data_IF_888533480159
#
_entry.id   IF_888533480159
#
_cell.length_a   1.000
_cell.length_b   1.000
_cell.length_c   1.000
_cell.angle_alpha   90.00
_cell.angle_beta   90.00
_cell.angle_gamma   90.00
#
_symmetry.space_group_name_H-M   'P 1'
#
loop_
_entity.id
_entity.type
_entity.pdbx_description
1 polymer ?
#
# COMPACT_ATOMS: atom_id res chain seq x y z
N UNK A 1 13.57 -2.37 25.92
CA UNK A 1 12.40 -3.66 26.10
C UNK A 1 12.05 -3.73 27.80
N UNK A 2 11.03 -3.40 27.98
CA UNK A 2 10.64 -4.20 29.30
C UNK A 2 9.69 -4.77 30.05
N UNK A 3 10.04 -5.83 30.50
CA UNK A 3 8.92 -7.40 30.74
C UNK A 3 8.61 -6.80 32.45
N UNK A 4 7.10 -7.09 32.10
CA UNK A 4 6.14 -6.68 32.96
C UNK A 4 6.12 -8.42 33.67
N UNK A 5 6.36 -8.89 34.76
CA UNK A 5 5.66 -10.16 35.39
C UNK A 5 4.26 -9.95 36.13
N UNK A 6 3.76 -10.18 35.65
CA UNK A 6 2.16 -10.17 36.44
C UNK A 6 1.11 -11.66 36.77
N UNK A 7 1.51 -11.69 37.92
CA UNK A 7 0.56 -12.75 38.74
C UNK A 7 -0.53 -12.80 39.23
N UNK A 8 -1.73 -13.56 38.32
CA UNK A 8 -2.82 -13.60 38.54
C UNK A 8 -3.33 -14.57 39.86
N UNK A 9 -4.17 -13.99 40.75
CA UNK A 9 -4.68 -15.04 41.64
C UNK A 9 -5.91 -15.93 40.98
N UNK A 10 -5.56 -17.49 41.31
CA UNK A 10 -6.79 -18.07 40.69
C UNK A 10 -7.25 -18.59 41.87
N UNK A 11 -8.64 -18.61 41.72
CA UNK A 11 -9.45 -19.50 42.84
C UNK A 11 -10.67 -20.15 42.59
N UNK A 12 -11.40 -20.80 43.83
CA UNK A 12 -11.28 -22.16 43.34
C UNK A 12 -12.62 -22.31 43.62
N UNK A 13 -14.08 -22.08 43.86
CA UNK A 13 -15.26 -21.88 43.97
C UNK A 13 -15.35 -23.78 45.03
N UNK A 14 -16.71 -23.86 45.52
CA UNK A 14 -17.49 -25.08 46.01
C UNK A 14 -17.84 -26.07 44.96
N UNK A 15 -17.58 -25.70 44.01
CA UNK A 15 -18.18 -26.54 42.78
C UNK A 15 -16.60 -27.23 42.13
N UNK A 16 -15.84 -26.89 42.22
CA UNK A 16 -14.76 -26.82 41.54
C UNK A 16 -14.49 -25.88 40.09
N UNK A 17 -14.88 -25.03 40.06
CA UNK A 17 -14.75 -24.05 38.80
C UNK A 17 -13.81 -22.78 39.16
N UNK A 18 -12.76 -22.73 38.45
CA UNK A 18 -11.48 -21.63 38.93
C UNK A 18 -12.17 -20.24 38.03
N UNK A 19 -11.75 -19.61 38.84
CA UNK A 19 -12.04 -17.83 38.06
C UNK A 19 -10.78 -17.35 38.63
N UNK A 20 -10.28 -16.53 37.62
CA UNK A 20 -9.25 -15.49 37.59
C UNK A 20 -9.52 -14.10 38.18
N UNK A 21 -8.54 -13.62 38.30
CA UNK A 21 -8.74 -11.87 38.64
C UNK A 21 -8.66 -11.34 37.28
N UNK A 22 -9.31 -10.37 36.62
CA UNK A 22 -9.19 -9.65 35.99
C UNK A 22 -7.82 -8.65 35.35
N UNK A 23 -7.14 -8.73 34.65
CA UNK A 23 -5.73 -7.71 34.42
C UNK A 23 -6.40 -6.65 34.24
N UNK A 24 -5.97 -5.40 35.11
CA UNK A 24 -6.19 -4.13 35.37
C UNK A 24 -6.18 -3.61 33.31
N UNK A 25 -6.77 -2.44 33.40
CA UNK A 25 -6.91 -1.99 32.09
C UNK A 25 -5.74 -1.72 30.84
N UNK A 26 -4.72 -1.20 31.85
CA UNK A 26 -3.34 -0.78 31.82
C UNK A 26 -2.55 -2.31 31.15
N UNK A 27 -3.15 -3.45 31.38
CA UNK A 27 -2.48 -4.61 30.80
C UNK A 27 -3.56 -5.15 29.72
N UNK A 28 -3.96 -4.30 29.78
CA UNK A 28 -5.19 -5.38 28.43
C UNK A 28 -4.84 -4.72 27.58
N UNK A 29 -4.76 -5.37 26.23
CA UNK A 29 -4.91 -5.22 24.88
C UNK A 29 -5.60 -5.10 23.39
N UNK A 30 -5.56 -4.78 22.26
CA UNK A 30 -6.69 -4.96 21.58
C UNK A 30 -6.45 -6.55 20.89
N UNK A 31 -5.45 -6.66 21.30
CA UNK A 31 -4.83 -8.37 20.63
C UNK A 31 -5.39 -9.17 21.26
N UNK A 32 -6.55 -8.75 22.03
CA UNK A 32 -6.69 -10.15 22.81
C UNK A 32 -5.77 -11.03 24.31
N UNK A 33 -5.62 -12.22 23.99
CA UNK A 33 -5.15 -13.10 25.13
C UNK A 33 -3.40 -13.37 24.26
N UNK A 34 -2.05 -12.36 24.51
CA UNK A 34 -1.43 -12.08 23.98
C UNK A 34 -0.56 -11.26 25.26
N UNK A 35 0.89 -12.01 25.18
CA UNK A 35 1.78 -11.77 26.29
C UNK A 35 2.69 -10.97 26.46
N UNK A 36 2.43 -9.92 24.78
CA UNK A 36 3.25 -8.43 24.39
C UNK A 36 1.70 -7.32 24.24
N UNK A 37 2.84 -6.09 24.38
CA UNK A 37 2.42 -5.19 24.37
C UNK A 37 1.67 -4.57 23.04
N UNK A 38 1.22 -3.78 22.33
CA UNK A 38 0.74 -3.30 21.17
C UNK A 38 1.77 -2.34 20.69
N UNK A 39 2.52 -1.78 21.30
CA UNK A 39 3.80 -1.32 21.05
C UNK A 39 4.80 -2.32 20.55
N UNK A 40 4.83 -3.52 20.97
CA UNK A 40 6.11 -4.00 20.55
C UNK A 40 5.44 -5.02 19.03
N UNK A 41 4.13 -5.08 19.05
CA UNK A 41 3.36 -5.54 17.72
C UNK A 41 3.45 -4.45 16.64
N UNK A 42 3.01 -3.11 17.16
CA UNK A 42 3.42 -1.90 16.04
C UNK A 42 5.04 -1.86 15.80
N UNK A 43 6.11 -2.03 16.19
CA UNK A 43 7.44 -1.98 15.99
C UNK A 43 7.61 -3.52 14.94
N UNK A 44 6.83 -4.24 15.44
CA UNK A 44 7.14 -5.43 14.29
C UNK A 44 6.84 -5.21 13.15
N UNK A 45 5.69 -4.60 13.44
CA UNK A 45 5.04 -4.17 11.83
C UNK A 45 5.77 -3.11 11.25
N UNK A 46 6.20 -1.96 11.64
CA UNK A 46 7.11 -1.28 11.29
C UNK A 46 8.25 -1.92 10.97
N UNK A 47 8.88 -2.80 11.28
CA UNK A 47 10.18 -3.57 10.77
C UNK A 47 9.94 -3.91 9.17
N UNK A 48 8.51 -4.49 8.90
CA UNK A 48 8.11 -5.93 8.40
C UNK A 48 7.74 -4.75 7.22
N UNK A 49 6.83 -3.81 7.54
CA UNK A 49 6.14 -3.30 6.36
C UNK A 49 6.76 -2.11 5.95
N UNK A 50 7.63 -1.39 6.76
CA UNK A 50 8.28 0.08 6.37
C UNK A 50 9.59 0.04 6.34
N UNK A 51 10.10 -0.95 6.90
CA UNK A 51 11.66 -1.35 6.54
C UNK A 51 11.94 -2.20 5.98
N UNK A 52 10.61 -3.02 5.29
CA UNK A 52 10.96 -4.00 4.73
C UNK A 52 12.00 -5.10 4.95
N UNK A 53 11.80 -5.52 6.35
CA UNK A 53 12.52 -6.57 6.65
C UNK A 53 12.13 -8.01 6.60
N UNK A 54 12.40 -9.22 6.26
CA UNK A 54 11.65 -10.40 6.28
C UNK A 54 11.49 -10.78 7.95
N UNK A 55 10.66 -11.65 7.78
CA UNK A 55 10.24 -12.28 9.25
C UNK A 55 11.13 -12.51 9.65
N UNK A 56 11.96 -13.53 9.31
CA UNK A 56 12.75 -14.36 9.97
C UNK A 56 14.21 -13.11 10.69
N UNK A 57 14.35 -11.96 9.59
CA UNK A 57 15.29 -10.88 10.55
C UNK A 57 14.38 -10.33 11.85
N UNK A 58 13.30 -10.25 11.40
CA UNK A 58 12.26 -9.91 12.22
C UNK A 58 12.57 -10.83 14.01
N UNK A 59 12.35 -12.13 13.49
CA UNK A 59 12.24 -13.03 14.71
C UNK A 59 13.69 -13.11 15.21
N UNK A 60 15.22 -13.02 14.29
CA UNK A 60 16.43 -12.82 15.05
C UNK A 60 16.71 -11.82 16.08
N UNK A 61 16.19 -10.54 15.13
CA UNK A 61 16.07 -9.48 16.11
C UNK A 61 15.34 -9.63 17.31
N UNK A 62 14.05 -9.97 17.37
CA UNK A 62 13.80 -10.34 18.39
C UNK A 62 14.20 -11.47 19.52
N UNK A 63 15.00 -12.33 19.07
CA UNK A 63 15.65 -13.15 19.82
C UNK A 63 16.65 -12.82 20.50
N UNK A 64 17.91 -11.81 19.76
CA UNK A 64 18.47 -10.63 20.20
C UNK A 64 18.08 -10.21 21.50
N UNK A 65 17.00 -9.56 21.18
CA UNK A 65 16.39 -8.88 22.37
C UNK A 65 16.03 -9.72 23.74
N UNK A 66 16.15 -11.25 23.58
CA UNK A 66 16.13 -12.11 24.63
C UNK A 66 14.41 -12.45 25.12
N UNK A 67 13.67 -12.68 23.39
CA UNK A 67 12.37 -12.83 23.12
C UNK A 67 12.11 -13.60 22.39
N UNK A 68 12.01 -15.25 22.57
CA UNK A 68 11.83 -15.99 21.52
C UNK A 68 10.18 -16.27 21.27
N UNK A 69 9.90 -16.21 20.20
CA UNK A 69 8.80 -16.64 19.80
C UNK A 69 8.50 -17.34 18.60
N UNK A 70 7.65 -18.37 18.15
CA UNK A 70 7.30 -19.25 17.17
C UNK A 70 6.99 -18.33 16.25
N UNK A 71 7.48 -18.70 14.68
CA UNK A 71 7.14 -18.18 13.56
C UNK A 71 5.73 -17.90 13.46
N UNK A 72 4.79 -19.00 13.85
CA UNK A 72 3.13 -19.16 13.70
C UNK A 72 2.62 -17.56 13.97
N UNK A 73 3.30 -17.50 15.68
CA UNK A 73 3.13 -16.18 16.53
C UNK A 73 3.02 -15.06 16.11
N UNK A 74 4.12 -14.80 15.56
CA UNK A 74 4.18 -13.58 14.80
C UNK A 74 3.47 -13.52 13.55
N UNK A 75 3.60 -14.36 13.15
CA UNK A 75 1.78 -14.73 11.45
C UNK A 75 0.94 -14.19 12.12
N UNK A 76 0.43 -14.66 13.51
CA UNK A 76 -0.62 -14.44 13.94
C UNK A 76 -1.11 -13.34 14.47
N UNK A 77 0.02 -12.46 15.17
CA UNK A 77 -0.12 -11.07 15.51
C UNK A 77 -0.07 -10.03 14.27
N UNK A 78 0.58 -10.39 13.49
CA UNK A 78 0.63 -9.42 11.69
C UNK A 78 -1.39 -9.70 11.55
N UNK A 79 -1.41 -10.89 11.35
CA UNK A 79 -2.70 -11.44 10.64
C UNK A 79 -3.94 -10.37 11.76
N UNK A 80 -3.98 -10.77 12.92
CA UNK A 80 -4.67 -10.01 14.11
C UNK A 80 -4.80 -8.31 13.73
N UNK A 81 -3.67 -7.85 13.53
CA UNK A 81 -2.97 -6.62 12.89
C UNK A 81 -3.85 -5.74 11.82
N UNK A 82 -4.21 -6.69 10.84
CA UNK A 82 -4.99 -6.62 10.06
C UNK A 82 -6.16 -6.02 10.00
N UNK A 83 -7.00 -7.02 10.94
CA UNK A 83 -8.23 -6.78 10.97
C UNK A 83 -8.66 -6.03 12.04
N UNK A 84 -7.50 -5.41 13.02
CA UNK A 84 -8.20 -4.25 13.39
C UNK A 84 -7.78 -3.14 12.87
N UNK A 85 -7.19 -3.32 12.15
CA UNK A 85 -6.55 -1.96 11.02
C UNK A 85 -7.94 -1.83 10.01
N UNK A 86 -8.75 -2.90 9.64
CA UNK A 86 -9.33 -3.14 8.88
C UNK A 86 -10.32 -1.72 8.52
N UNK A 87 -10.63 -1.42 9.69
CA UNK A 87 -11.99 -0.36 9.73
C UNK A 87 -11.23 1.15 9.09
N UNK A 88 -10.11 1.16 9.07
CA UNK A 88 -9.57 2.45 8.87
C UNK A 88 -9.34 2.77 6.69
N UNK A 89 -9.46 1.19 6.00
CA UNK A 89 -9.47 1.52 5.09
C UNK A 89 -10.27 2.59 3.79
N UNK A 90 -11.27 1.94 4.45
CA UNK A 90 -12.16 3.42 3.84
C UNK A 90 -12.57 4.62 4.10
N UNK A 91 -12.26 4.97 5.50
CA UNK A 91 -11.75 6.41 5.67
C UNK A 91 -10.52 7.05 4.60
N UNK A 92 -9.35 6.17 4.60
CA UNK A 92 -8.08 6.32 4.38
C UNK A 92 -8.75 6.35 2.59
N UNK A 93 -8.99 5.31 2.38
CA UNK A 93 -10.04 5.55 0.50
C UNK A 93 -10.43 6.97 0.40
N UNK A 94 -11.82 7.29 1.34
CA UNK A 94 -12.35 8.55 1.10
C UNK A 94 -11.44 9.85 1.05
N UNK A 95 -9.89 9.84 2.48
CA UNK A 95 -9.33 11.20 2.03
C UNK A 95 -8.56 10.83 1.11
N UNK A 96 -8.46 9.86 0.38
CA UNK A 96 -7.66 10.45 -0.99
C UNK A 96 -7.86 10.44 -1.70
N UNK A 97 -9.36 10.06 -2.38
CA UNK A 97 -10.67 10.07 -3.23
C UNK A 97 -11.27 11.65 -3.79
N UNK A 98 -11.40 12.32 -2.41
CA UNK A 98 -11.85 13.91 -2.09
C UNK A 98 -10.64 14.54 -2.61
N UNK A 99 -9.50 14.52 -2.70
CA UNK A 99 -8.73 15.05 -3.18
C UNK A 99 -8.76 15.03 -5.10
N UNK A 100 -8.19 16.15 -5.21
CA UNK A 100 -8.19 16.76 -6.97
C UNK A 100 -7.21 15.80 -7.36
N UNK A 101 -6.24 15.93 -6.90
CA UNK A 101 -4.94 15.04 -8.02
C UNK A 101 -4.29 13.63 -6.98
N UNK A 102 -4.85 12.67 -7.92
CA UNK A 102 -4.54 10.97 -7.14
C UNK A 102 -3.06 10.49 -8.17
N UNK A 103 -2.56 9.82 -7.97
CA UNK A 103 -1.57 9.17 -8.49
C UNK A 103 -2.19 7.49 -8.41
N UNK A 104 -1.96 6.55 -9.22
CA UNK A 104 -2.53 5.36 -9.83
C UNK A 104 -1.28 4.64 -10.40
N UNK A 105 -0.89 3.53 -9.46
CA UNK A 105 0.19 3.07 -10.12
C UNK A 105 -0.35 1.23 -9.90
N UNK A 106 -0.04 0.30 -9.95
CA UNK A 106 0.27 -1.45 -9.96
C UNK A 106 1.38 -1.92 -10.03
N UNK A 107 1.68 -2.55 -9.07
CA UNK A 107 2.61 -4.03 -9.17
C UNK A 107 2.36 -4.88 -9.17
N UNK A 108 3.14 -6.35 -9.73
CA UNK A 108 2.29 -7.62 -9.27
C UNK A 108 3.30 -7.71 -8.12
N UNK A 109 2.83 -9.19 -7.09
CA UNK A 109 3.10 -9.40 -6.30
C UNK A 109 3.07 -11.29 -6.60
N UNK A 110 4.13 -11.71 -6.00
CA UNK A 110 3.78 -13.73 -6.42
C UNK A 110 3.22 -14.18 -4.91
N UNK A 111 1.91 -14.19 -4.99
CA UNK A 111 1.32 -15.57 -3.80
C UNK A 111 0.98 -16.73 -3.25
N UNK A 112 1.29 -17.33 -2.82
CA UNK A 112 0.96 -19.03 -2.86
C UNK A 112 -0.30 -19.29 -1.89
N UNK A 113 -1.76 -19.23 -3.02
CA UNK A 113 -2.79 -19.28 -2.09
C UNK A 113 -3.59 -20.84 -2.60
N UNK A 114 -3.12 -21.81 -1.71
CA UNK A 114 -4.04 -22.81 -2.20
C UNK A 114 -5.11 -23.40 -1.96
N UNK A 115 -6.03 -22.38 -1.75
CA UNK A 115 -7.45 -21.91 -1.49
C UNK A 115 -8.37 -21.32 -2.87
N UNK A 116 -7.28 -20.88 -3.67
CA UNK A 116 -7.29 -20.20 -5.33
C UNK A 116 -6.93 -21.60 -6.30
N UNK A 117 -5.96 -22.29 -6.06
CA UNK A 117 -6.23 -23.54 -6.62
C UNK A 117 -7.17 -24.51 -6.61
N UNK A 118 -7.65 -24.66 -5.55
CA UNK A 118 -9.26 -25.65 -5.48
C UNK A 118 -10.54 -25.35 -6.57
N UNK A 119 -10.23 -23.95 -7.29
CA UNK A 119 -11.29 -23.39 -7.82
C UNK A 119 -11.40 -23.42 -8.97
N UNK A 120 -10.41 -23.56 -9.78
CA UNK A 120 -10.43 -23.35 -11.17
C UNK A 120 -10.10 -22.56 -11.92
N UNK A 121 -9.57 -22.05 -10.96
CA UNK A 121 -9.16 -20.72 -12.23
C UNK A 121 -7.35 -20.98 -13.16
N UNK A 122 -8.03 -20.05 -14.24
CA UNK A 122 -7.31 -20.42 -15.48
C UNK A 122 -6.08 -20.46 -15.39
N UNK A 123 -5.34 -21.51 -16.01
CA UNK A 123 -3.63 -21.50 -15.98
C UNK A 123 -2.61 -20.62 -16.38
N UNK A 124 -3.40 -19.59 -16.94
CA UNK A 124 -2.67 -18.11 -17.59
C UNK A 124 -1.87 -17.22 -16.63
N UNK A 125 -2.13 -17.89 -15.16
CA UNK A 125 -1.19 -17.11 -14.16
C UNK A 125 -0.72 -17.76 -13.21
N UNK A 126 -0.57 -19.41 -13.81
CA UNK A 126 0.79 -20.10 -13.13
C UNK A 126 1.63 -20.09 -13.90
N UNK A 127 2.91 -19.22 -13.23
CA UNK A 127 4.32 -19.66 -13.60
C UNK A 127 4.68 -20.76 -12.44
N UNK A 128 5.66 -21.58 -12.73
CA UNK A 128 6.32 -23.00 -12.63
C UNK A 128 5.14 -23.41 -11.54
N UNK A 129 5.84 -25.34 -11.23
CA UNK A 129 5.17 -26.49 -11.15
C UNK A 129 5.00 -25.89 -9.23
N UNK A 130 4.94 -25.12 -9.14
CA UNK A 130 4.50 -24.44 -7.46
C UNK A 130 3.22 -23.66 -7.01
N UNK A 131 2.37 -23.62 -8.11
CA UNK A 131 1.13 -22.98 -7.32
C UNK A 131 1.62 -21.43 -7.23
N UNK A 132 2.23 -20.90 -7.62
CA UNK A 132 2.16 -19.37 -7.48
C UNK A 132 1.21 -18.45 -7.96
N UNK A 133 0.28 -17.61 -7.55
CA UNK A 133 -0.19 -16.62 -8.41
C UNK A 133 0.07 -15.78 -8.36
N UNK A 134 0.30 -14.72 -9.90
CA UNK A 134 0.27 -13.51 -9.70
C UNK A 134 -1.01 -12.43 -9.42
N UNK A 135 -0.27 -11.75 -8.19
CA UNK A 135 -1.45 -10.96 -8.00
C UNK A 135 -0.93 -9.55 -8.02
N UNK A 136 -2.09 -8.32 -7.97
CA UNK A 136 -1.87 -7.01 -8.11
C UNK A 136 -2.31 -6.28 -6.85
N UNK A 137 -1.03 -5.69 -6.92
CA UNK A 137 -1.55 -4.88 -5.90
C UNK A 137 -1.48 -3.19 -6.29
N UNK A 138 -2.62 -2.33 -6.26
CA UNK A 138 -2.64 -1.04 -6.70
C UNK A 138 -1.92 0.19 -5.52
N UNK A 139 -1.28 0.58 -5.94
CA UNK A 139 -1.04 1.66 -4.71
C UNK A 139 -1.72 2.94 -5.47
N UNK A 140 -2.52 4.00 -4.76
CA UNK A 140 -2.98 5.20 -4.51
C UNK A 140 -2.49 6.23 -4.01
N UNK A 141 -1.92 7.40 -4.57
CA UNK A 141 -1.43 8.37 -3.61
C UNK A 141 -2.01 9.13 -4.01
N UNK A 142 -2.21 10.24 -2.78
CA UNK A 142 -2.79 11.90 -2.93
C UNK A 142 -1.35 12.68 -2.67
N UNK A 143 -0.66 13.57 -3.11
CA UNK A 143 0.43 14.25 -3.26
C UNK A 143 -0.09 15.33 -1.83
N UNK A 144 -1.07 15.96 -1.96
CA UNK A 144 -1.49 17.45 -1.30
C UNK A 144 -1.61 17.25 0.06
N UNK A 145 -1.91 15.98 0.51
CA UNK A 145 -1.83 15.41 1.92
C UNK A 145 -0.75 14.20 2.00
N UNK A 146 -0.28 13.65 1.09
CA UNK A 146 0.96 12.86 1.29
C UNK A 146 0.03 11.63 2.16
N UNK A 147 -0.42 11.22 1.41
CA UNK A 147 -1.60 9.97 1.77
C UNK A 147 -1.08 8.97 1.01
N UNK A 148 -0.91 7.27 0.84
CA UNK A 148 -0.77 6.40 0.28
C UNK A 148 -1.60 5.14 0.51
N UNK A 149 -2.53 4.81 0.01
CA UNK A 149 -2.94 3.60 0.21
C UNK A 149 -2.53 2.50 -1.08
N UNK A 150 -2.42 1.43 -0.49
CA UNK A 150 -2.14 0.13 -1.12
C UNK A 150 -3.58 -0.88 -0.69
N UNK A 151 -4.09 -1.67 -2.04
CA UNK A 151 -5.16 -2.02 -2.39
C UNK A 151 -5.04 -3.35 -3.04
N UNK A 152 -5.40 -4.54 -2.52
CA UNK A 152 -5.77 -5.58 -3.25
C UNK A 152 -6.87 -5.92 -3.57
N UNK A 153 -7.72 -5.38 -4.64
CA UNK A 153 -8.95 -5.28 -5.47
C UNK A 153 -9.10 -6.34 -6.18
N UNK A 154 -10.42 -7.16 -5.24
CA UNK A 154 -11.26 -8.74 -6.50
C UNK A 154 -10.16 -10.07 -5.82
N UNK A 155 -9.14 -9.44 -5.25
CA UNK A 155 -8.53 -11.08 -5.15
C UNK A 155 -7.36 -11.03 -5.90
N UNK A 156 -6.80 -9.55 -5.92
CA UNK A 156 -5.90 -9.33 -6.71
C UNK A 156 -5.70 -9.16 -8.64
N UNK A 157 -6.70 -9.10 -8.98
CA UNK A 157 -7.23 -9.02 -10.45
C UNK A 157 -7.09 -7.69 -10.41
N UNK A 158 -6.32 -7.67 -12.04
CA UNK A 158 -6.15 -6.03 -12.71
C UNK A 158 -7.13 -5.82 -13.35
N UNK A 159 -8.08 -5.22 -13.06
CA UNK A 159 -9.56 -5.23 -14.09
C UNK A 159 -9.86 -3.96 -14.08
N UNK A 160 -11.07 -3.00 -14.71
CA UNK A 160 -11.56 -1.42 -15.09
C UNK A 160 -12.34 -1.75 -13.83
N UNK A 161 -13.00 -2.68 -13.78
CA UNK A 161 -14.41 -2.80 -12.77
C UNK A 161 -13.50 -2.34 -11.49
N UNK A 162 -12.27 -2.92 -10.80
CA UNK A 162 -11.41 -3.03 -9.65
C UNK A 162 -11.31 -1.41 -9.16
N UNK A 163 -10.75 -1.03 -10.74
CA UNK A 163 -10.57 0.67 -10.32
C UNK A 163 -12.06 0.95 -10.19
N UNK A 164 -12.84 1.15 -11.07
CA UNK A 164 -13.82 1.77 -10.96
C UNK A 164 -14.46 1.86 -9.45
N UNK A 165 -14.24 1.05 -8.88
CA UNK A 165 -14.81 0.38 -7.64
C UNK A 165 -14.44 1.43 -6.38
N UNK A 166 -12.92 1.50 -6.66
CA UNK A 166 -12.15 2.33 -5.84
C UNK A 166 -12.46 3.64 -5.91
N UNK A 167 -12.99 4.12 -7.31
CA UNK A 167 -13.67 5.66 -7.07
C UNK A 167 -14.88 5.77 -7.26
N UNK A 168 -15.44 4.73 -7.15
CA UNK A 168 -16.77 5.00 -7.47
C UNK A 168 -17.76 6.20 -6.83
N UNK A 169 -17.16 6.41 -5.08
CA UNK A 169 -17.90 7.66 -4.35
C UNK A 169 -17.05 8.75 -4.79
N UNK A 170 -16.52 9.26 -5.59
CA UNK A 170 -16.31 10.73 -6.09
C UNK A 170 -17.33 11.08 -6.55
N UNK A 171 -17.50 12.11 -6.06
CA UNK A 171 -18.63 13.45 -6.56
C UNK A 171 -17.64 14.78 -6.93
N UNK A 172 -16.39 14.96 -6.69
CA UNK A 172 -15.48 16.46 -6.71
C UNK A 172 -14.90 16.32 -8.07
N UNK A 173 -14.74 17.01 -9.10
CA UNK A 173 -13.46 16.94 -10.17
C UNK A 173 -11.73 16.48 -9.63
N UNK A 174 -11.41 15.22 -9.96
CA UNK A 174 -10.71 14.28 -9.47
C UNK A 174 -9.66 14.09 -11.31
N UNK A 175 -8.68 14.37 -10.97
CA UNK A 175 -7.03 14.30 -12.04
C UNK A 175 -6.07 12.60 -11.72
N UNK A 176 -6.81 11.25 -12.12
CA UNK A 176 -6.12 10.31 -11.89
C UNK A 176 -4.15 10.44 -12.79
N UNK A 177 -3.78 10.84 -12.34
CA UNK A 177 -2.14 10.72 -13.07
C UNK A 177 -1.85 8.98 -13.25
N UNK A 178 -2.12 8.61 -14.08
CA UNK A 178 -1.89 6.92 -14.06
C UNK A 178 -1.19 6.57 -15.64
N UNK A 179 -0.41 5.16 -15.84
CA UNK A 179 0.24 4.75 -16.76
C UNK A 179 -0.88 4.46 -18.09
N UNK A 180 -0.15 4.04 -19.05
CA UNK A 180 -1.16 3.59 -20.14
C UNK A 180 -1.97 2.34 -20.27
N UNK A 181 -2.09 2.12 -19.19
CA UNK A 181 -2.97 0.67 -18.51
C UNK A 181 -4.50 0.89 -19.18
N UNK A 182 -4.68 -0.29 -19.95
CA UNK A 182 -5.93 -0.43 -20.41
C UNK A 182 -6.94 -0.19 -19.31
N UNK A 183 -6.82 -0.38 -18.17
CA UNK A 183 -7.66 -0.19 -16.87
C UNK A 183 -8.22 0.60 -16.54
N UNK A 184 -7.22 2.18 -16.60
CA UNK A 184 -7.96 3.44 -16.73
C UNK A 184 -8.47 3.91 -17.69
N UNK A 185 -8.80 3.44 -18.73
CA UNK A 185 -9.21 4.03 -20.10
C UNK A 185 -10.41 4.35 -19.72
N UNK A 186 -11.25 4.31 -18.81
CA UNK A 186 -12.61 4.53 -19.16
C UNK A 186 -12.56 6.07 -18.70
N UNK A 187 -11.24 6.47 -18.26
CA UNK A 187 -11.35 7.41 -17.90
C UNK A 187 -11.01 8.60 -18.35
N UNK A 188 -10.65 8.36 -19.71
CA UNK A 188 -10.23 9.18 -20.85
C UNK A 188 -11.35 10.10 -21.66
N UNK A 189 -12.38 9.97 -21.23
CA UNK A 189 -13.13 10.96 -21.79
C UNK A 189 -14.27 11.19 -20.44
N UNK A 190 -13.73 10.97 -19.72
CA UNK A 190 -14.03 11.12 -18.05
C UNK A 190 -14.56 12.48 -17.62
N UNK A 191 -15.78 13.10 -16.98
CA UNK A 191 -16.02 14.89 -16.76
C UNK A 191 -15.45 14.99 -15.47
N UNK A 192 -15.67 13.96 -14.55
CA UNK A 192 -15.88 13.94 -13.14
C UNK A 192 -14.07 13.30 -12.73
N UNK A 193 -13.90 12.10 -13.31
CA UNK A 193 -12.58 12.11 -13.36
C UNK A 193 -11.62 11.99 -14.48
N UNK A 194 -11.11 12.77 -14.56
CA UNK A 194 -10.15 13.68 -15.66
C UNK A 194 -8.41 12.43 -15.49
N UNK A 195 -8.56 11.39 -16.35
CA UNK A 195 -6.37 10.53 -16.57
C UNK A 195 -6.09 11.76 -17.08
N UNK A 196 -4.96 11.47 -16.21
CA UNK A 196 -3.16 11.84 -16.62
C UNK A 196 -2.16 11.71 -17.10
N UNK A 197 -1.67 11.09 -18.01
CA UNK A 197 -0.66 9.97 -18.64
C UNK A 197 0.23 10.69 -17.76
N UNK A 198 1.16 9.54 -17.58
CA UNK A 198 2.19 9.87 -16.66
C UNK A 198 3.49 10.33 -17.53
N UNK A 199 4.31 11.21 -17.43
CA UNK A 199 5.29 11.60 -18.09
C UNK A 199 6.52 10.42 -17.79
N UNK A 200 6.76 9.98 -16.78
CA UNK A 200 7.73 8.84 -16.85
C UNK A 200 7.34 7.95 -17.40
N UNK A 201 6.21 7.19 -17.60
CA UNK A 201 5.96 5.79 -18.44
C UNK A 201 5.63 6.36 -19.58
N UNK A 202 5.65 7.39 -20.18
CA UNK A 202 5.55 7.98 -21.20
C UNK A 202 6.92 7.89 -21.49
N UNK A 203 8.00 8.12 -21.07
CA UNK A 203 9.27 8.52 -21.45
C UNK A 203 9.99 7.20 -21.80
N UNK A 204 9.48 5.89 -21.05
CA UNK A 204 10.50 4.81 -21.10
C UNK A 204 10.38 4.05 -22.56
N UNK A 205 9.79 4.18 -22.74
CA UNK A 205 9.27 3.27 -24.57
C UNK A 205 10.39 3.98 -25.40
N UNK A 206 10.47 5.83 -25.36
CA UNK A 206 12.19 6.45 -25.84
C UNK A 206 13.34 5.75 -25.21
N UNK A 207 13.09 5.74 -24.13
CA UNK A 207 14.78 5.53 -23.39
C UNK A 207 15.42 4.22 -23.93
N UNK A 208 14.17 3.24 -24.17
CA UNK A 208 14.84 2.07 -24.52
C UNK A 208 15.36 1.92 -26.17
N UNK A 209 14.86 3.06 -26.60
CA UNK A 209 15.48 2.95 -27.94
C UNK A 209 16.70 4.00 -28.19
N UNK A 210 16.83 4.55 -27.63
CA UNK A 210 17.80 5.91 -27.18
C UNK A 210 19.15 5.52 -28.47
N UNK A 211 19.74 4.27 -28.34
CA UNK A 211 21.01 4.07 -29.18
C UNK A 211 20.78 3.67 -30.25
N UNK A 212 19.27 3.55 -30.61
CA UNK A 212 18.73 3.32 -32.42
C UNK A 212 18.08 4.05 -32.60
N UNK A 213 17.41 5.10 -31.88
CA UNK A 213 16.74 6.03 -32.81
C UNK A 213 17.10 8.09 -32.27
N UNK A 214 17.23 8.28 -33.27
CA UNK A 214 17.75 9.96 -33.31
C UNK A 214 16.35 10.71 -32.83
N UNK A 215 14.98 10.31 -33.05
CA UNK A 215 14.17 10.92 -32.80
C UNK A 215 13.81 10.37 -31.52
N UNK A 216 13.89 8.97 -30.71
CA UNK A 216 14.23 8.99 -29.30
C UNK A 216 14.64 9.72 -28.50
N UNK A 217 16.38 9.98 -28.82
CA UNK A 217 17.01 10.99 -28.32
C UNK A 217 16.30 12.12 -28.04
N UNK A 218 15.73 12.89 -29.24
CA UNK A 218 14.95 14.12 -29.42
C UNK A 218 14.41 14.13 -28.21
N UNK A 219 13.24 12.69 -28.55
CA UNK A 219 12.10 13.20 -27.40
C UNK A 219 12.71 13.22 -25.75
N UNK A 220 13.83 11.97 -25.74
CA UNK A 220 14.15 12.26 -24.41
C UNK A 220 14.50 13.65 -23.49
N UNK A 221 14.98 14.26 -24.81
CA UNK A 221 15.76 15.79 -24.39
C UNK A 221 14.57 16.47 -24.10
N UNK A 222 13.43 16.78 -24.79
CA UNK A 222 12.02 17.07 -24.48
C UNK A 222 11.72 16.59 -23.23
N UNK A 223 11.93 15.91 -22.85
CA UNK A 223 11.81 15.26 -21.28
C UNK A 223 12.22 15.56 -20.19
N UNK A 224 13.77 15.48 -20.75
CA UNK A 224 14.91 16.03 -19.52
C UNK A 224 14.52 17.61 -19.11
N UNK A 225 14.29 18.34 -20.42
CA UNK A 225 13.76 19.81 -19.97
C UNK A 225 12.60 20.19 -19.51
N UNK A 226 11.68 19.34 -19.41
CA UNK A 226 10.17 19.12 -18.69
C UNK A 226 11.00 19.51 -17.14
N UNK A 227 11.67 18.33 -17.19
CA UNK A 227 11.61 17.45 -15.95
C UNK A 227 12.47 18.56 -15.41
N UNK A 228 13.61 19.36 -15.16
CA UNK A 228 14.23 20.25 -15.50
C UNK A 228 13.40 21.46 -15.18
N UNK A 229 13.24 21.89 -15.54
CA UNK A 229 11.79 23.14 -15.34
C UNK A 229 11.10 22.92 -14.03
N UNK A 230 10.39 21.68 -14.13
CA UNK A 230 9.82 21.11 -12.82
C UNK A 230 10.34 21.61 -11.88
N UNK A 231 12.04 20.65 -11.95
CA UNK A 231 12.55 21.30 -10.45
C UNK A 231 12.82 22.56 -10.22
N UNK A 232 13.29 23.78 -11.18
CA UNK A 232 13.51 24.78 -11.02
C UNK A 232 12.17 25.62 -10.58
N UNK A 233 11.08 25.36 -10.42
CA UNK A 233 10.08 26.05 -10.28
C UNK A 233 9.62 25.55 -8.91
N UNK A 234 9.67 24.24 -8.17
CA UNK A 234 9.68 23.60 -6.90
C UNK A 234 10.76 24.31 -5.81
N UNK A 235 11.73 24.63 -6.10
CA UNK A 235 12.76 24.61 -5.83
C UNK A 235 12.96 26.26 -5.53
N UNK A 236 12.19 27.38 -6.54
CA UNK A 236 12.10 28.55 -6.59
C UNK A 236 10.70 29.05 -5.83
N UNK A 237 9.27 27.99 -5.76
CA UNK A 237 7.96 28.41 -4.77
C UNK A 237 7.75 27.11 -3.96
N UNK A 238 7.32 27.40 -3.37
CA UNK A 238 6.76 26.87 -1.90
C UNK A 238 5.39 26.67 -1.59
N UNK A 239 4.41 27.61 -2.41
CA UNK A 239 2.97 26.99 -2.54
C UNK A 239 2.20 26.51 -3.47
N UNK A 240 1.48 25.53 -3.48
CA UNK A 240 1.06 24.98 -4.49
C UNK A 240 0.59 25.34 -5.59
N UNK A 241 -0.20 26.37 -5.00
CA UNK A 241 -0.94 26.96 -6.33
C UNK A 241 0.11 27.74 -7.18
N UNK A 242 1.09 28.68 -6.23
CA UNK A 242 2.26 29.10 -7.65
C UNK A 242 2.74 28.45 -8.21
N UNK A 243 3.20 26.86 -7.56
CA UNK A 243 3.80 25.65 -8.30
C UNK A 243 3.02 25.35 -9.52
N UNK A 244 1.80 25.31 -9.07
CA UNK A 244 1.04 24.98 -10.86
C UNK A 244 0.38 25.89 -11.73
N UNK A 245 0.47 27.45 -11.05
CA UNK A 245 0.35 28.41 -11.67
C UNK A 245 1.77 28.69 -12.91
N UNK A 246 2.91 28.43 -12.32
CA UNK A 246 4.17 28.59 -12.79
C UNK A 246 4.55 26.93 -14.02
N UNK A 247 3.94 26.10 -13.60
CA UNK A 247 3.89 24.74 -14.60
C UNK A 247 3.17 25.32 -15.66
N UNK A 248 1.91 25.57 -15.72
CA UNK A 248 1.15 26.08 -17.03
C UNK A 248 2.07 27.09 -17.87
N UNK A 249 2.49 28.59 -16.68
CA UNK A 249 3.17 29.37 -17.77
C UNK A 249 4.28 29.18 -18.43
N UNK A 250 5.17 27.75 -17.86
CA UNK A 250 6.63 27.70 -18.27
C UNK A 250 6.35 26.42 -19.22
N UNK A 251 5.76 25.32 -18.57
CA UNK A 251 5.99 23.62 -19.45
C UNK A 251 4.70 23.16 -19.88
N UNK A 252 3.30 24.15 -19.67
CA UNK A 252 2.36 23.69 -20.86
C UNK A 252 2.00 24.95 -21.80
N UNK A 253 2.06 24.41 -23.02
CA UNK A 253 1.89 24.80 -24.85
C UNK A 253 0.98 25.80 -24.57
#
# INVERSE_FOLDING_TARGET
>A
IRTHIIRRKKFKDSSGKYYHVNLPDKYKNCMGRTQVTESLIAQILTMHFYNGMTLGEVEEWLKAMGLNFAHSTVMNWIEKSADILEPLDKPLQKEITTNSDVHGDETTVKGKDKRLAAKGEKEEDVEDDLHYFKRWIFCYYAPLVGLTQFVFHERGRRTQEAVQKYFEDVIEKLYLHSDGAPIYKCYDTGELIVRIACLVHMRRPFYKLKDVSIDAMKMLKIFEDIFKEDRNIKDSFTHPDEITRERVLRIAP
#
